data_IF_858354489102
#
_entry.id   IF_858354489102
#
_cell.length_a   1.000
_cell.length_b   1.000
_cell.length_c   1.000
_cell.angle_alpha   90.00
_cell.angle_beta   90.00
_cell.angle_gamma   90.00
#
_symmetry.space_group_name_H-M   'P 1'
#
loop_
_entity.id
_entity.type
_entity.pdbx_description
1 polymer ?
#
# COMPACT_ATOMS: atom_id res chain seq x y z
N UNK A 1 48.92 -31.64 -4.61
CA UNK A 1 47.96 -32.06 -5.07
C UNK A 1 46.57 -31.48 -4.55
N UNK A 2 46.77 -29.85 -4.56
CA UNK A 2 45.52 -29.14 -4.11
C UNK A 2 44.37 -29.28 -4.80
N UNK A 3 43.27 -29.61 -4.84
CA UNK A 3 42.01 -29.38 -5.65
C UNK A 3 41.36 -28.03 -4.76
N UNK A 4 41.28 -27.08 -5.57
CA UNK A 4 40.47 -26.02 -4.83
C UNK A 4 39.08 -26.33 -5.41
N UNK A 5 37.69 -26.43 -4.75
CA UNK A 5 36.58 -26.15 -5.47
C UNK A 5 36.26 -24.65 -5.89
N UNK A 6 35.50 -24.54 -7.28
CA UNK A 6 35.07 -23.03 -7.78
C UNK A 6 34.05 -22.29 -6.67
N UNK A 7 34.16 -20.96 -7.12
CA UNK A 7 33.26 -19.92 -6.33
C UNK A 7 31.98 -19.93 -6.52
N UNK A 8 31.42 -20.31 -5.22
CA UNK A 8 29.66 -20.36 -5.40
C UNK A 8 29.54 -18.64 -5.66
N UNK A 9 28.81 -18.56 -7.12
CA UNK A 9 28.15 -17.24 -7.15
C UNK A 9 26.83 -16.70 -6.12
N UNK A 10 27.26 -15.36 -5.99
CA UNK A 10 26.91 -14.74 -4.99
C UNK A 10 25.07 -15.35 -5.22
N UNK A 11 24.10 -15.68 -5.02
CA UNK A 11 22.56 -15.84 -5.00
C UNK A 11 22.20 -14.32 -4.68
N UNK A 12 21.72 -13.85 -5.70
CA UNK A 12 21.13 -12.88 -6.00
C UNK A 12 20.15 -12.83 -5.62
N UNK A 13 19.48 -13.45 -4.57
CA UNK A 13 18.31 -13.11 -3.94
C UNK A 13 17.37 -12.43 -4.25
N UNK A 14 17.08 -11.70 -5.24
CA UNK A 14 15.61 -10.56 -5.87
C UNK A 14 15.20 -11.08 -4.81
N UNK A 15 14.50 -10.66 -3.57
CA UNK A 15 13.80 -10.87 -2.84
C UNK A 15 12.29 -10.97 -2.98
N UNK A 16 11.41 -12.04 -3.72
CA UNK A 16 10.23 -12.01 -3.30
C UNK A 16 10.13 -11.82 -2.15
N UNK A 17 9.52 -10.02 -1.91
CA UNK A 17 8.94 -9.21 -1.00
C UNK A 17 7.53 -10.38 -0.84
N UNK A 18 8.25 -11.10 0.10
CA UNK A 18 6.44 -11.94 0.47
C UNK A 18 5.95 -10.40 1.20
N UNK A 19 4.54 -10.22 0.79
CA UNK A 19 4.02 -9.22 1.58
C UNK A 19 3.60 -10.11 3.22
N UNK A 20 4.43 -9.41 3.74
CA UNK A 20 4.50 -9.60 5.20
C UNK A 20 3.27 -8.95 5.25
N UNK A 21 2.02 -8.95 5.78
CA UNK A 21 0.93 -8.28 5.72
C UNK A 21 1.38 -7.14 7.37
N UNK A 22 0.57 -6.72 7.74
CA UNK A 22 0.88 -6.16 8.70
C UNK A 22 -0.10 -6.45 9.39
N UNK A 23 0.32 -7.15 10.94
CA UNK A 23 -0.82 -7.52 11.18
C UNK A 23 -2.09 -6.60 11.80
N UNK A 24 -1.46 -5.58 12.43
CA UNK A 24 -2.01 -4.77 13.07
C UNK A 24 -3.24 -4.09 11.83
N UNK A 25 -3.07 -3.80 11.08
CA UNK A 25 -3.98 -3.46 9.85
C UNK A 25 -5.20 -4.48 9.79
N UNK A 26 -4.22 -5.86 10.20
CA UNK A 26 -5.79 -6.82 9.42
C UNK A 26 -6.61 -7.00 10.65
N UNK A 27 -5.79 -6.83 11.72
CA UNK A 27 -6.41 -7.12 13.25
C UNK A 27 -7.90 -6.04 13.39
N UNK A 28 -7.06 -4.80 12.89
CA UNK A 28 -8.72 -3.56 13.06
C UNK A 28 -9.39 -3.36 11.60
N UNK A 29 -9.41 -3.83 10.45
CA UNK A 29 -10.48 -4.48 9.91
C UNK A 29 -10.90 -5.48 10.42
N UNK A 30 -10.55 -6.68 10.98
CA UNK A 30 -11.57 -7.71 11.42
C UNK A 30 -12.25 -7.13 13.07
N UNK A 31 -11.76 -6.21 13.45
CA UNK A 31 -12.60 -5.13 14.51
C UNK A 31 -13.54 -4.61 13.87
N UNK A 32 -13.58 -3.78 13.13
CA UNK A 32 -14.46 -2.83 12.22
C UNK A 32 -15.66 -4.21 11.66
N UNK A 33 -15.37 -5.12 10.87
CA UNK A 33 -16.42 -6.05 10.49
C UNK A 33 -17.17 -5.98 11.46
N UNK A 34 -16.76 -6.97 12.86
CA UNK A 34 -17.72 -7.04 14.08
C UNK A 34 -18.02 -6.43 14.83
N UNK A 35 -17.66 -5.37 14.57
CA UNK A 35 -18.29 -3.55 15.36
C UNK A 35 -19.46 -3.61 14.52
N UNK A 36 -19.41 -3.35 13.05
CA UNK A 36 -20.59 -3.47 11.87
C UNK A 36 -21.87 -4.75 11.85
N UNK A 37 -21.22 -5.87 13.29
CA UNK A 37 -22.36 -7.23 12.74
C UNK A 37 -22.33 -7.40 11.59
N UNK A 38 -21.50 -7.63 10.90
CA UNK A 38 -21.67 -8.23 9.17
C UNK A 38 -20.97 -9.90 9.80
N UNK A 39 -22.32 -10.99 9.42
CA UNK A 39 -21.87 -12.36 9.04
C UNK A 39 -21.16 -12.85 7.71
N UNK A 40 -20.28 -13.25 8.03
CA UNK A 40 -19.64 -14.25 6.66
C UNK A 40 -19.28 -14.93 6.95
N UNK A 41 -19.27 -16.15 5.84
CA UNK A 41 -18.85 -17.57 5.93
C UNK A 41 -17.60 -17.07 5.82
N UNK A 42 -16.75 -18.21 5.84
CA UNK A 42 -15.15 -18.06 6.49
C UNK A 42 -14.22 -17.57 5.28
N UNK A 43 -14.95 -17.95 3.90
CA UNK A 43 -13.80 -17.77 2.68
C UNK A 43 -14.44 -16.47 2.03
N UNK A 44 -15.61 -15.92 1.99
CA UNK A 44 -15.98 -14.75 2.06
C UNK A 44 -15.58 -13.70 3.19
N UNK A 45 -15.41 -13.99 4.34
CA UNK A 45 -15.05 -12.87 5.14
C UNK A 45 -13.64 -12.93 4.91
N UNK A 46 -12.56 -13.67 4.17
CA UNK A 46 -11.07 -13.68 4.07
C UNK A 46 -10.85 -12.79 2.82
N UNK A 47 -11.70 -12.98 1.70
CA UNK A 47 -11.76 -12.13 0.74
C UNK A 47 -12.57 -10.44 1.15
N UNK A 48 -13.25 -10.54 1.54
CA UNK A 48 -13.55 -9.19 2.45
C UNK A 48 -12.26 -8.66 3.13
N UNK A 49 -11.92 -9.03 4.40
CA UNK A 49 -10.95 -8.11 5.07
C UNK A 49 -9.50 -8.16 3.88
N UNK A 50 -9.32 -9.10 2.98
CA UNK A 50 -8.37 -8.66 1.81
C UNK A 50 -8.73 -7.44 0.93
N UNK A 51 -9.48 -6.94 0.63
CA UNK A 51 -10.27 -6.00 -0.08
C UNK A 51 -9.84 -4.35 1.12
N UNK A 52 -10.58 -4.86 2.49
CA UNK A 52 -10.66 -3.52 3.39
C UNK A 52 -8.90 -3.48 3.79
N UNK A 53 -7.80 -4.64 3.32
CA UNK A 53 -6.59 -4.03 3.90
C UNK A 53 -6.01 -3.63 2.82
N UNK A 54 -6.28 -3.86 1.63
CA UNK A 54 -6.11 -3.30 0.34
C UNK A 54 -6.17 -1.56 0.19
N UNK A 55 -7.62 -1.16 0.53
CA UNK A 55 -8.08 -0.01 0.86
C UNK A 55 -7.21 0.50 1.62
N UNK A 56 -7.42 0.24 2.92
CA UNK A 56 -6.00 0.91 4.25
C UNK A 56 -4.54 1.08 3.64
N UNK A 57 -4.48 0.10 2.86
CA UNK A 57 -2.96 0.75 2.57
C UNK A 57 -2.98 1.55 1.17
N UNK A 58 -3.46 1.66 0.39
CA UNK A 58 -3.52 2.48 -0.68
C UNK A 58 -4.14 3.86 -0.18
N UNK A 59 -4.93 3.93 0.96
CA UNK A 59 -5.62 5.13 1.82
C UNK A 59 -4.12 5.71 2.66
N UNK A 60 -3.07 4.96 3.10
CA UNK A 60 -2.48 4.89 3.88
C UNK A 60 -1.35 5.86 3.26
N UNK A 61 -0.86 5.23 1.98
CA UNK A 61 0.03 5.76 1.39
C UNK A 61 -0.08 7.01 0.91
N UNK A 62 -1.70 7.19 0.10
CA UNK A 62 -2.13 8.27 -0.20
C UNK A 62 -1.74 9.57 0.62
N UNK A 63 -2.02 9.15 1.67
CA UNK A 63 -2.04 10.14 2.82
C UNK A 63 -0.39 10.56 3.25
N UNK A 64 0.22 9.45 3.13
CA UNK A 64 1.43 9.59 3.24
C UNK A 64 1.91 10.55 2.30
N UNK A 65 1.86 10.92 1.03
CA UNK A 65 2.23 11.45 -0.15
C UNK A 65 1.83 12.60 0.39
N UNK A 66 0.64 12.89 0.81
CA UNK A 66 0.01 14.13 1.05
C UNK A 66 0.61 15.00 2.58
N UNK A 67 1.36 13.99 3.26
CA UNK A 67 1.70 15.10 4.42
C UNK A 67 3.10 15.11 3.97
N UNK A 68 3.79 15.10 3.05
CA UNK A 68 5.03 15.19 2.54
C UNK A 68 5.28 16.52 2.40
N UNK A 69 5.98 17.51 2.69
CA UNK A 69 6.38 19.06 1.66
C UNK A 69 5.88 18.99 0.27
N UNK A 70 5.45 20.32 -0.64
CA UNK A 70 5.44 20.03 -2.04
C UNK A 70 6.54 19.93 -2.65
N UNK A 71 8.26 20.43 -2.15
CA UNK A 71 8.94 19.72 -3.06
C UNK A 71 8.89 18.44 -3.16
N UNK A 72 8.62 17.53 -2.14
CA UNK A 72 9.18 16.29 -1.76
C UNK A 72 8.02 15.15 -2.36
N UNK A 73 7.09 15.79 -2.31
CA UNK A 73 5.57 15.41 -3.02
C UNK A 73 6.19 15.26 -4.63
N UNK A 74 6.48 16.49 -4.77
CA UNK A 74 6.89 16.87 -6.20
C UNK A 74 8.16 15.65 -6.96
N UNK A 75 8.96 15.72 -6.50
CA UNK A 75 10.03 14.70 -6.56
C UNK A 75 9.57 13.18 -6.65
N UNK A 76 9.45 12.69 -5.80
CA UNK A 76 8.52 11.64 -5.39
C UNK A 76 7.19 10.95 -6.85
N UNK A 77 6.29 12.29 -6.88
CA UNK A 77 5.36 11.86 -8.54
C UNK A 77 6.66 11.71 -9.98
N UNK A 78 7.56 12.28 -9.49
CA UNK A 78 8.55 12.86 -10.91
C UNK A 78 9.40 11.30 -10.70
N UNK A 79 9.65 10.82 -9.73
CA UNK A 79 10.85 9.38 -9.76
C UNK A 79 9.53 8.10 -10.10
N UNK A 80 8.11 8.37 -9.41
CA UNK A 80 6.96 7.58 -10.17
C UNK A 80 6.67 7.82 -11.77
N UNK A 81 7.17 8.67 -12.38
CA UNK A 81 6.76 8.61 -13.77
C UNK A 81 7.96 7.66 -14.68
N UNK A 82 9.10 7.82 -13.79
CA UNK A 82 10.50 6.80 -14.83
C UNK A 82 10.67 5.73 -13.44
N UNK A 83 9.87 4.40 -13.49
CA UNK A 83 9.84 2.92 -12.41
C UNK A 83 11.14 2.97 -13.04
N UNK A 84 12.28 2.75 -13.93
CA UNK A 84 13.77 2.38 -14.13
C UNK A 84 14.60 3.44 -12.67
N UNK A 85 13.94 3.97 -12.14
CA UNK A 85 14.74 4.53 -11.06
C UNK A 85 13.86 4.41 -9.78
N UNK A 86 12.92 3.93 -10.10
CA UNK A 86 11.95 3.65 -8.38
C UNK A 86 12.50 2.37 -7.87
N UNK A 87 13.71 2.85 -6.91
CA UNK A 87 14.24 1.84 -5.97
C UNK A 87 13.06 1.76 -4.73
N UNK A 88 13.30 0.61 -3.72
CA UNK A 88 12.64 0.59 -2.12
C UNK A 88 13.93 1.79 -1.49
N UNK A 89 15.27 1.99 -1.84
CA UNK A 89 15.83 3.02 -1.37
C UNK A 89 15.31 4.44 -1.03
N UNK A 90 15.15 4.53 -2.58
CA UNK A 90 14.49 6.31 -3.35
C UNK A 90 13.31 6.19 -2.53
N UNK A 91 12.74 5.39 -2.14
CA UNK A 91 11.37 5.60 -1.33
C UNK A 91 11.28 6.03 -0.40
N UNK A 92 12.37 5.01 0.31
CA UNK A 92 12.74 4.84 2.09
C UNK A 92 13.21 6.30 2.11
N UNK A 93 13.79 7.03 1.38
CA UNK A 93 14.56 8.09 1.91
C UNK A 93 13.94 9.63 1.43
N UNK A 94 13.23 9.02 0.78
CA UNK A 94 11.55 9.81 0.49
C UNK A 94 11.24 10.25 2.11
N UNK A 95 10.65 8.77 2.45
CA UNK A 95 9.51 9.11 3.46
C UNK A 95 9.83 8.80 4.40
N UNK A 96 10.95 8.04 4.90
CA UNK A 96 11.34 7.26 5.92
C UNK A 96 12.15 9.05 6.80
N UNK A 97 12.45 10.19 6.23
CA UNK A 97 13.57 11.19 6.27
C UNK A 97 12.44 12.78 6.74
N UNK A 98 11.24 12.50 5.93
CA UNK A 98 10.36 13.34 5.85
C UNK A 98 8.83 13.44 5.96
N UNK A 99 8.71 12.42 6.62
CA UNK A 99 7.08 12.12 6.50
C UNK A 99 6.90 12.69 8.48
N UNK A 100 6.38 13.60 8.50
CA UNK A 100 6.29 14.48 9.76
C UNK A 100 4.70 13.22 10.78
N UNK A 101 5.53 12.87 12.06
CA UNK A 101 4.68 12.52 12.58
C UNK A 101 3.47 11.19 12.30
N UNK A 102 4.15 9.98 11.83
CA UNK A 102 3.79 8.76 10.98
C UNK A 102 2.73 8.12 11.96
N UNK A 103 2.74 8.12 12.96
CA UNK A 103 1.94 7.53 13.72
C UNK A 103 0.52 8.76 13.80
N UNK A 104 0.43 9.26 13.66
CA UNK A 104 -0.34 10.65 13.19
C UNK A 104 -1.29 10.35 12.27
N UNK A 105 -0.43 10.01 11.38
CA UNK A 105 -0.77 9.59 9.97
C UNK A 105 -1.59 8.90 9.81
N UNK A 106 -0.97 7.76 10.27
CA UNK A 106 -1.59 6.14 10.56
C UNK A 106 -3.31 6.25 10.98
N UNK A 107 -3.35 6.74 12.72
CA UNK A 107 -4.51 7.21 12.99
C UNK A 107 -5.49 8.32 12.14
N UNK A 108 -5.30 9.24 11.81
CA UNK A 108 -6.15 9.96 10.99
C UNK A 108 -6.48 8.99 9.75
N UNK A 109 -5.74 8.16 8.96
CA UNK A 109 -6.21 7.22 8.01
C UNK A 109 -7.16 5.86 8.45
N UNK A 110 -6.72 5.77 9.92
CA UNK A 110 -7.94 4.29 10.19
C UNK A 110 -9.32 5.54 10.60
N UNK A 111 -8.93 6.58 11.25
CA UNK A 111 -10.32 7.10 11.88
C UNK A 111 -10.98 7.44 10.29
N UNK A 112 -10.48 7.66 9.20
CA UNK A 112 -11.19 8.01 7.83
C UNK A 112 -11.69 6.67 7.18
N UNK A 113 -10.87 5.80 7.11
CA UNK A 113 -11.33 4.42 6.65
C UNK A 113 -12.64 3.72 7.36
N UNK A 114 -12.85 3.97 8.82
CA UNK A 114 -13.68 3.64 9.57
C UNK A 114 -14.72 4.17 9.61
N UNK A 115 -15.04 6.00 9.00
CA UNK A 115 -15.96 6.70 8.87
C UNK A 115 -16.48 6.15 7.52
N UNK A 116 -16.10 5.53 6.42
CA UNK A 116 -16.37 5.24 5.15
C UNK A 116 -17.04 4.32 5.50
N UNK A 117 -16.25 3.02 6.11
CA UNK A 117 -16.40 1.41 6.13
C UNK A 117 -18.06 1.21 6.92
N UNK A 118 -18.21 1.98 7.98
CA UNK A 118 -19.34 2.04 8.53
C UNK A 118 -20.75 3.28 7.62
N UNK A 119 -20.58 4.19 6.91
CA UNK A 119 -21.31 5.18 6.39
C UNK A 119 -21.55 3.94 4.92
N UNK A 120 -20.97 3.30 4.47
CA UNK A 120 -21.17 2.32 3.47
C UNK A 120 -21.69 0.97 3.51
N UNK A 121 -22.96 0.94 3.37
CA UNK A 121 -23.64 -0.34 3.43
C UNK A 121 -23.20 -1.29 2.81
N UNK A 122 -22.49 -1.22 1.69
CA UNK A 122 -21.31 -2.22 0.91
C UNK A 122 -20.48 -1.37 0.55
N UNK A 123 -19.27 -1.69 0.30
CA UNK A 123 -17.74 -1.00 0.10
C UNK A 123 -17.79 -0.99 -1.80
N UNK A 124 -18.41 -0.06 -2.29
CA UNK A 124 -18.03 -0.37 -3.63
C UNK A 124 -16.66 0.57 -3.87
N UNK A 125 -15.80 0.07 -4.59
CA UNK A 125 -14.78 0.84 -5.26
C UNK A 125 -15.36 1.90 -6.07
N UNK A 126 -16.24 2.21 -6.90
CA UNK A 126 -16.73 2.96 -7.66
C UNK A 126 -17.15 4.29 -6.37
N UNK A 127 -17.92 4.29 -5.08
CA UNK A 127 -17.51 5.59 -4.70
C UNK A 127 -16.43 6.09 -4.10
N UNK A 128 -15.42 5.64 -4.70
CA UNK A 128 -14.15 6.15 -4.23
C UNK A 128 -13.11 6.51 -6.20
N UNK A 129 -14.11 7.41 -6.83
CA UNK A 129 -13.15 7.80 -8.55
C UNK A 129 -11.86 8.02 -8.29
N UNK A 130 -11.12 7.22 -8.94
CA UNK A 130 -9.40 8.00 -9.06
C UNK A 130 -10.01 8.94 -10.30
N UNK A 131 -9.14 9.91 -10.01
CA UNK A 131 -9.13 10.69 -11.37
C UNK A 131 -8.32 9.68 -12.54
N UNK A 132 -8.96 9.51 -13.71
CA UNK A 132 -8.39 8.66 -14.87
C UNK A 132 -7.13 9.12 -14.99
N UNK A 133 -6.51 10.30 -14.84
CA UNK A 133 -5.35 10.67 -15.40
C UNK A 133 -4.32 10.62 -15.23
N UNK A 134 -4.40 9.42 -14.31
CA UNK A 134 -2.95 8.57 -13.97
C UNK A 134 -2.71 7.60 -14.23
N UNK A 135 -3.89 6.82 -15.32
CA UNK A 135 -3.69 5.83 -15.90
C UNK A 135 -3.89 5.66 -17.72
N UNK A 136 -3.44 7.30 -18.25
CA UNK A 136 -3.49 6.96 -19.80
C UNK A 136 -2.11 6.78 -19.79
N UNK A 137 -1.51 5.85 -20.52
CA UNK A 137 -1.35 5.89 -21.71
C UNK A 137 -1.04 4.02 -21.78
N UNK A 138 -1.19 3.99 -22.86
CA UNK A 138 -0.69 2.67 -23.60
C UNK A 138 -2.04 1.57 -23.89
N UNK A 139 -3.07 1.32 -24.88
CA UNK A 139 -3.18 0.34 -25.80
C UNK A 139 -4.61 0.63 -26.51
N UNK A 140 -4.69 1.07 -27.65
CA UNK A 140 -5.08 0.35 -28.50
C UNK A 140 -4.08 0.42 -30.28
N UNK A 141 -3.51 -0.32 -30.09
CA UNK A 141 -2.80 -0.61 -31.04
C UNK A 141 -4.23 -1.31 -32.14
N UNK A 142 -4.18 -0.85 -33.51
CA UNK A 142 -5.38 -1.25 -34.69
C UNK A 142 -3.69 -1.62 -35.45
#
# INVERSE_FOLDING_TARGET
MNHFPPKEQGDGSKGTASSVRNPYILNYCRVLVEKKGEKFDPEPMKKHLEKMYQLYEYMLGKNMINSLPEALKQQYLTLTQDLTNLTYEAIADIFDKNVPDYERIMKETMKEFANIYFRNRVLDPKDYPVPKEIFQDGQDED
#
